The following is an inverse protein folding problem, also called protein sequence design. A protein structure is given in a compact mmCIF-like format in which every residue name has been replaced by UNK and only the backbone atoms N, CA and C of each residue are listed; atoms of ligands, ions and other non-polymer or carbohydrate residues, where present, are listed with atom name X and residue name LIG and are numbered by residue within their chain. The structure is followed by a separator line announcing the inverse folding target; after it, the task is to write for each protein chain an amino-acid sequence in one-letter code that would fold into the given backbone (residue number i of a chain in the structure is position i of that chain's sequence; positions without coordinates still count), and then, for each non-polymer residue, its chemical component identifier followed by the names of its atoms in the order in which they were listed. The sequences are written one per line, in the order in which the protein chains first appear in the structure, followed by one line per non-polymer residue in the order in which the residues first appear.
data_IF_579262074608
#
_entry.id   IF_579262074608
#
_cell.length_a   1.000
_cell.length_b   1.000
_cell.length_c   1.000
_cell.angle_alpha   90.00
_cell.angle_beta   90.00
_cell.angle_gamma   90.00
#
_symmetry.space_group_name_H-M   'P 1'
#
loop_
_entity.id
_entity.type
_entity.pdbx_description
1 polymer ?
#
# COMPACT_ATOMS: atom_id res chain seq x y z
N UNK A 1 13.56 12.15 3.58
CA UNK A 1 11.44 11.84 4.28
C UNK A 1 11.45 10.62 3.10
N UNK A 2 10.66 9.59 4.44
CA UNK A 2 10.61 8.57 3.78
C UNK A 2 8.54 8.33 3.26
N UNK A 3 8.47 7.68 2.03
CA UNK A 3 7.20 7.50 2.44
C UNK A 3 7.25 6.95 0.45
N UNK A 4 6.32 6.13 0.67
CA UNK A 4 5.93 5.90 -0.36
C UNK A 4 4.54 6.57 -1.88
N UNK A 5 4.91 7.20 -3.19
CA UNK A 5 4.25 7.74 -3.54
C UNK A 5 3.24 6.50 -4.08
N UNK A 6 2.35 7.55 -4.31
CA UNK A 6 0.88 6.48 -5.32
C UNK A 6 1.69 5.37 -5.93
N UNK A 7 2.33 6.09 -7.02
CA UNK A 7 3.05 4.91 -8.01
C UNK A 7 4.20 4.32 -7.67
N UNK A 8 4.65 4.34 -6.07
CA UNK A 8 5.64 3.27 -5.78
C UNK A 8 4.87 2.34 -4.90
N UNK A 9 4.03 2.89 -4.08
CA UNK A 9 2.77 1.88 -3.31
C UNK A 9 1.93 1.00 -4.15
N UNK A 10 1.80 1.41 -5.52
CA UNK A 10 1.14 0.58 -6.47
C UNK A 10 2.01 -0.51 -7.32
N UNK A 11 3.21 0.14 -7.55
CA UNK A 11 4.03 -0.45 -8.06
C UNK A 11 4.93 -2.08 -6.87
N UNK A 12 4.72 -1.44 -5.62
CA UNK A 12 4.68 -2.56 -4.57
C UNK A 12 3.84 -3.98 -4.19
N UNK A 13 2.70 -3.14 -4.80
CA UNK A 13 1.28 -3.89 -4.44
C UNK A 13 1.23 -5.40 -5.49
N UNK A 14 1.96 -4.46 -6.76
CA UNK A 14 1.54 -5.06 -8.14
C UNK A 14 3.17 -6.32 -7.93
N UNK A 15 4.19 -6.00 -7.39
CA UNK A 15 4.82 -7.16 -6.95
C UNK A 15 4.40 -8.65 -6.79
N UNK A 16 3.43 -8.17 -5.57
CA UNK A 16 2.67 -9.20 -4.94
C UNK A 16 1.52 -9.47 -5.77
N UNK A 17 1.43 -9.31 -6.91
CA UNK A 17 0.08 -9.12 -7.60
C UNK A 17 -1.41 -8.94 -6.34
N UNK A 18 -0.96 -7.74 -5.93
CA UNK A 18 -2.21 -7.17 -4.69
C UNK A 18 -2.76 -5.95 -5.04
N UNK A 19 -1.98 -5.34 -6.77
CA UNK A 19 -2.66 -4.17 -7.44
C UNK A 19 -3.99 -3.66 -7.07
N UNK A 20 -5.18 -5.03 -7.14
CA UNK A 20 -6.21 -4.79 -7.27
C UNK A 20 -6.99 -3.98 -5.91
N UNK A 21 -5.84 -4.53 -4.59
CA UNK A 21 -6.23 -3.86 -3.66
C UNK A 21 -5.74 -2.47 -3.33
N UNK A 22 -5.11 -1.86 -4.29
CA UNK A 22 -4.54 -0.62 -4.32
C UNK A 22 -5.76 0.32 -3.69
N UNK A 23 -6.83 -0.06 -3.88
CA UNK A 23 -8.13 1.18 -3.77
C UNK A 23 -8.47 1.22 -2.03
N UNK A 24 -8.11 -0.49 -2.18
CA UNK A 24 -8.32 -0.27 -0.08
C UNK A 24 -7.61 0.61 0.50
N UNK A 25 -5.81 0.12 -0.17
CA UNK A 25 -4.99 0.95 0.32
C UNK A 25 -5.11 2.08 0.86
N UNK A 26 -5.12 3.08 -0.40
CA UNK A 26 -5.74 4.37 -0.78
C UNK A 26 -6.62 4.62 0.33
N UNK A 27 -8.10 3.85 0.60
CA UNK A 27 -8.40 4.30 1.19
C UNK A 27 -8.48 3.93 2.61
N UNK A 28 -7.24 3.28 3.41
CA UNK A 28 -7.51 2.95 4.73
C UNK A 28 -6.40 3.95 5.08
N UNK A 29 -5.31 3.93 4.19
CA UNK A 29 -3.86 4.40 4.65
C UNK A 29 -3.51 5.30 3.92
N UNK A 30 -4.23 5.75 3.02
CA UNK A 30 -3.41 7.27 2.19
C UNK A 30 -3.95 8.20 3.06
N UNK A 31 -3.21 8.99 3.61
CA UNK A 31 -3.85 9.99 4.52
C UNK A 31 -3.34 10.86 4.30
N UNK A 32 -2.16 11.25 3.87
CA UNK A 32 -1.01 12.40 3.40
C UNK A 32 -1.15 12.93 2.42
N UNK A 33 -1.21 14.33 2.05
CA UNK A 33 -1.55 14.98 0.67
C UNK A 33 -0.21 15.95 1.17
N UNK A 34 0.87 15.76 -0.02
CA UNK A 34 1.76 17.14 0.20
C UNK A 34 1.53 17.42 -1.07
N UNK A 35 1.52 18.91 -0.86
CA UNK A 35 1.16 19.42 -2.08
C UNK A 35 -0.04 18.70 -2.83
N UNK A 36 0.49 18.34 -4.25
CA UNK A 36 -0.83 17.44 -4.93
C UNK A 36 -0.39 16.24 -4.85
N UNK A 37 0.45 15.35 -4.25
CA UNK A 37 0.64 14.16 -4.37
C UNK A 37 0.66 13.70 -3.21
N UNK A 38 -0.53 12.21 -2.92
CA UNK A 38 -0.36 11.31 -1.82
C UNK A 38 0.60 10.48 -1.49
N UNK A 39 0.86 10.27 -0.23
CA UNK A 39 2.19 9.95 0.39
C UNK A 39 1.51 8.67 1.19
N UNK A 40 2.19 7.77 0.78
CA UNK A 40 1.43 6.46 1.94
C UNK A 40 2.82 5.84 2.97
N UNK A 41 2.23 5.60 3.92
CA UNK A 41 3.56 5.28 5.02
C UNK A 41 4.10 3.93 4.56
N UNK A 42 5.22 3.32 4.39
CA UNK A 42 5.73 2.57 3.75
C UNK A 42 5.20 1.36 5.14
N UNK A 43 5.54 1.25 6.12
CA UNK A 43 5.27 0.51 7.06
C UNK A 43 4.03 -0.25 6.74
N UNK A 44 2.75 0.61 6.80
CA UNK A 44 1.51 0.30 6.62
C UNK A 44 1.20 -0.45 5.61
N UNK A 45 2.13 0.32 4.41
CA UNK A 45 1.62 -0.56 3.15
C UNK A 45 2.28 -1.97 3.14
N UNK A 46 3.18 -1.55 3.81
CA UNK A 46 3.64 -3.35 4.12
C UNK A 46 3.38 -4.00 5.08
N UNK A 47 2.92 -3.97 6.00
CA UNK A 47 2.13 -4.68 6.94
C UNK A 47 0.44 -4.58 6.44
N UNK A 48 0.22 -4.26 5.62
CA UNK A 48 -1.22 -4.98 5.12
C UNK A 48 -1.07 -5.42 3.66
N UNK A 49 0.55 -5.72 3.21
CA UNK A 49 0.47 -7.05 2.11
C UNK A 49 0.78 -7.99 3.01
N UNK A 50 1.70 -8.26 4.23
CA UNK A 50 1.68 -9.03 5.29
C UNK A 50 0.04 -9.60 5.88
N UNK A 51 0.08 -9.07 6.32
CA UNK A 51 -1.41 -9.39 6.77
C UNK A 51 -2.59 -10.12 5.07
N UNK A 52 -2.48 -9.49 4.20
CA UNK A 52 -3.27 -10.45 3.04
C UNK A 52 -2.74 -11.65 3.04
N UNK A 53 -1.14 -11.59 2.63
CA UNK A 53 -0.58 -12.94 2.37
C UNK A 53 -0.67 -14.02 3.66
N UNK A 54 -0.69 -13.19 4.78
CA UNK A 54 -0.65 -14.64 5.82
C UNK A 54 -2.12 -14.70 5.74
N UNK A 55 -3.38 -14.03 5.51
CA UNK A 55 -5.05 -14.86 5.35
C UNK A 55 -4.58 -16.02 4.31
N UNK A 56 -3.93 -15.35 3.04
CA UNK A 56 -3.98 -16.41 1.71
C UNK A 56 -3.28 -17.67 2.71
N UNK A 57 -2.39 -17.35 3.29
CA UNK A 57 -1.23 -19.00 3.67
C UNK A 57 -2.05 -20.04 4.90
N UNK A 58 -3.13 -18.69 5.12
CA UNK A 58 -3.70 -19.65 6.22
C UNK A 58 -4.96 -20.45 6.00
N UNK A 59 -5.47 -20.31 4.45
CA UNK A 59 -6.07 -20.98 3.75
C UNK A 59 -5.86 -22.09 3.46
#
# INVERSE_FOLDING_TARGET
MFGFTEDEALKFLKDYDLEYCFPIVKEYYGGYKFYDKEIFNPVDVVNFVKTILNKSEKA
#
